data_IF_317182152795
#
_entry.id   IF_317182152795
#
_cell.length_a   1.000
_cell.length_b   1.000
_cell.length_c   1.000
_cell.angle_alpha   90.00
_cell.angle_beta   90.00
_cell.angle_gamma   90.00
#
_symmetry.space_group_name_H-M   'P 1'
#
loop_
_entity.id
_entity.type
_entity.pdbx_description
1 polymer ?
#
# COMPACT_ATOMS: atom_id res chain seq x y z
N UNK A 1 4.71 -23.73 22.99
CA UNK A 1 5.89 -24.34 23.06
C UNK A 1 6.16 -25.23 21.96
N UNK A 2 6.37 -25.55 20.87
CA UNK A 2 6.61 -26.58 19.70
C UNK A 2 7.02 -27.39 20.65
N UNK A 3 6.14 -28.63 20.33
CA UNK A 3 6.56 -29.99 20.93
C UNK A 3 7.20 -30.76 20.21
N UNK A 4 8.15 -31.60 20.36
CA UNK A 4 9.43 -32.43 19.85
C UNK A 4 8.63 -33.37 18.71
N UNK A 5 7.30 -33.28 18.67
CA UNK A 5 6.62 -34.40 17.58
C UNK A 5 6.19 -33.23 16.56
N UNK A 6 6.06 -32.06 16.36
CA UNK A 6 5.66 -31.22 15.67
C UNK A 6 7.44 -30.96 14.46
N UNK A 7 8.60 -30.48 15.61
CA UNK A 7 9.90 -30.67 14.93
C UNK A 7 9.80 -31.45 14.20
N UNK A 8 9.98 -32.91 14.70
CA UNK A 8 10.22 -33.70 13.44
C UNK A 8 9.72 -33.57 12.46
N UNK A 9 8.44 -33.87 12.51
CA UNK A 9 7.60 -33.46 11.61
C UNK A 9 7.31 -32.41 10.22
N UNK A 10 8.44 -31.51 10.05
CA UNK A 10 8.86 -30.59 9.29
C UNK A 10 10.42 -31.04 9.00
N UNK A 11 11.27 -31.09 9.79
CA UNK A 11 12.47 -31.52 9.55
C UNK A 11 13.19 -32.36 8.89
N UNK A 12 12.08 -33.13 9.08
CA UNK A 12 12.46 -34.50 8.19
C UNK A 12 12.51 -34.19 6.65
N UNK A 13 12.10 -33.03 6.21
CA UNK A 13 11.48 -32.57 4.84
C UNK A 13 12.66 -32.03 4.61
N UNK A 14 13.54 -31.44 5.57
CA UNK A 14 14.79 -30.21 5.49
C UNK A 14 15.82 -31.15 5.28
N UNK A 15 16.16 -32.18 5.91
CA UNK A 15 16.66 -33.16 6.32
C UNK A 15 17.08 -34.48 4.99
N UNK A 16 15.60 -34.53 4.73
CA UNK A 16 15.63 -35.75 3.66
C UNK A 16 14.56 -35.22 2.63
N UNK A 17 15.10 -34.71 1.83
CA UNK A 17 14.26 -33.63 0.55
C UNK A 17 13.88 -34.98 -0.60
N UNK A 18 14.70 -35.79 -0.48
CA UNK A 18 13.73 -36.93 -1.34
C UNK A 18 12.91 -37.73 -1.47
N UNK A 19 11.79 -37.19 0.60
CA UNK A 19 10.58 -37.80 0.53
C UNK A 19 9.81 -36.66 -0.12
N UNK A 20 10.15 -35.45 -0.60
CA UNK A 20 9.18 -35.03 -1.45
C UNK A 20 8.41 -35.61 -2.77
N UNK A 21 9.38 -36.40 -3.23
CA UNK A 21 9.09 -37.19 -5.02
C UNK A 21 7.81 -37.97 -4.10
N UNK A 22 7.73 -39.34 -3.21
CA UNK A 22 6.99 -40.07 -3.06
C UNK A 22 5.69 -39.28 -2.43
N UNK A 23 5.87 -38.22 -1.34
CA UNK A 23 4.74 -37.11 -1.06
C UNK A 23 4.18 -36.89 -2.15
N UNK A 24 4.70 -36.32 -3.28
CA UNK A 24 3.95 -35.19 -4.00
C UNK A 24 2.76 -36.59 -4.94
N UNK A 25 3.76 -37.30 -5.56
CA UNK A 25 3.05 -38.74 -5.44
C UNK A 25 1.84 -38.90 -4.86
N UNK A 26 1.47 -39.63 -3.67
CA UNK A 26 0.75 -39.62 -3.18
C UNK A 26 -0.47 -38.62 -2.97
N UNK A 27 -0.29 -37.44 -3.06
CA UNK A 27 -0.76 -36.22 -3.13
C UNK A 27 -1.46 -35.50 -4.74
N UNK A 28 -1.04 -36.68 -5.68
CA UNK A 28 -1.47 -36.40 -6.88
C UNK A 28 -1.15 -34.80 -7.51
N UNK A 29 0.61 -34.56 -6.78
CA UNK A 29 0.90 -32.92 -7.69
C UNK A 29 1.60 -33.28 -7.87
N UNK A 30 2.44 -33.16 -9.65
CA UNK A 30 3.63 -33.01 -10.00
C UNK A 30 4.61 -32.66 -9.63
N UNK A 31 6.20 -32.89 -9.19
CA UNK A 31 7.13 -33.02 -8.69
C UNK A 31 8.05 -32.86 -10.12
N UNK A 32 8.98 -32.05 -10.58
CA UNK A 32 9.87 -31.64 -12.02
C UNK A 32 10.43 -33.03 -12.13
N UNK A 33 10.96 -33.70 -12.91
CA UNK A 33 11.77 -34.60 -12.99
C UNK A 33 13.35 -33.84 -12.66
N UNK A 34 14.15 -34.58 -11.52
CA UNK A 34 15.52 -33.76 -11.45
C UNK A 34 15.11 -32.73 -10.48
N UNK A 35 14.48 -32.41 -9.76
CA UNK A 35 13.80 -31.08 -9.22
C UNK A 35 15.11 -30.84 -7.70
N UNK A 36 16.46 -29.65 -8.18
CA UNK A 36 16.78 -29.63 -6.98
C UNK A 36 16.19 -28.59 -5.76
N UNK A 37 16.33 -29.49 -4.51
CA UNK A 37 15.85 -28.65 -3.22
C UNK A 37 17.09 -28.02 -2.51
N UNK A 38 16.19 -26.69 -2.39
CA UNK A 38 16.86 -25.98 -1.62
C UNK A 38 16.21 -25.40 -0.17
N UNK A 39 17.11 -25.49 0.99
CA UNK A 39 16.46 -24.85 2.34
C UNK A 39 16.52 -23.79 2.06
N UNK A 40 15.46 -22.62 2.30
CA UNK A 40 14.95 -21.13 2.68
C UNK A 40 15.30 -20.79 3.92
N UNK A 41 15.24 -19.86 4.60
CA UNK A 41 14.74 -19.16 5.38
C UNK A 41 13.66 -19.37 6.08
N UNK A 42 13.24 -20.07 7.30
CA UNK A 42 11.74 -20.23 7.57
C UNK A 42 10.92 -18.58 7.92
N UNK A 43 12.12 -17.94 7.98
CA UNK A 43 11.25 -16.77 8.35
C UNK A 43 10.48 -15.70 7.54
N UNK A 44 9.25 -15.42 7.43
CA UNK A 44 8.70 -14.81 6.34
C UNK A 44 8.25 -13.41 6.91
N UNK A 45 9.28 -12.94 7.75
CA UNK A 45 8.78 -11.49 8.32
C UNK A 45 9.28 -10.33 7.24
N UNK A 46 9.09 -9.56 6.59
CA UNK A 46 9.19 -8.57 6.21
C UNK A 46 10.46 -7.40 6.79
N UNK A 47 11.79 -7.77 6.95
CA UNK A 47 12.58 -6.93 6.83
C UNK A 47 12.90 -5.17 6.04
N UNK A 48 11.96 -5.03 5.13
CA UNK A 48 11.73 -4.25 4.25
C UNK A 48 10.45 -4.39 3.89
N UNK A 49 9.62 -3.46 4.38
CA UNK A 49 8.26 -2.84 4.10
C UNK A 49 8.45 -2.73 2.45
N UNK A 50 7.72 -4.30 1.70
CA UNK A 50 7.26 -3.80 0.50
C UNK A 50 6.47 -2.65 0.21
N UNK A 51 6.26 -1.75 0.06
CA UNK A 51 5.35 -0.52 -0.04
C UNK A 51 4.39 -1.35 -0.91
N UNK A 52 3.23 -1.86 -0.32
CA UNK A 52 2.13 -2.37 -1.32
C UNK A 52 0.63 -1.03 -0.60
N UNK A 53 0.58 -0.65 -1.47
CA UNK A 53 -0.64 -0.09 -1.43
C UNK A 53 -2.16 -0.46 -1.78
N UNK A 54 -2.77 -0.29 -1.00
CA UNK A 54 -4.11 -0.50 -1.99
C UNK A 54 -5.20 0.89 -1.97
N UNK A 55 -5.79 0.59 -3.18
CA UNK A 55 -6.43 2.47 -3.40
C UNK A 55 -7.11 2.95 -2.30
N UNK A 56 -8.32 2.30 -1.48
CA UNK A 56 -9.06 2.03 -0.61
C UNK A 56 -9.23 1.27 0.18
N UNK A 57 -9.16 1.34 2.12
CA UNK A 57 -9.84 0.11 2.40
C UNK A 57 -11.38 0.96 3.50
N UNK A 58 -12.35 -0.20 3.16
CA UNK A 58 -13.45 0.40 3.91
C UNK A 58 -13.52 -0.74 5.20
N UNK A 59 -14.00 -0.40 5.99
CA UNK A 59 -14.71 -1.68 7.36
C UNK A 59 -16.30 -1.35 7.53
N UNK A 60 -16.63 -2.49 7.38
CA UNK A 60 -18.19 -2.48 6.99
C UNK A 60 -18.95 -2.96 8.42
N UNK A 61 -19.29 -2.61 9.01
CA UNK A 61 -19.95 -2.74 10.18
C UNK A 61 -21.27 -2.88 10.20
N UNK A 62 -22.18 -3.90 10.42
CA UNK A 62 -23.73 -4.12 10.66
C UNK A 62 -24.66 -3.06 11.97
N UNK A 63 -25.22 -2.69 11.96
CA UNK A 63 -25.79 -2.20 13.07
C UNK A 63 -26.06 -2.80 14.17
N UNK A 64 -25.95 -4.44 14.36
CA UNK A 64 -25.94 -5.35 15.23
C UNK A 64 -24.66 -5.29 15.86
N UNK A 65 -23.27 -4.72 15.07
CA UNK A 65 -22.56 -5.13 15.39
C UNK A 65 -21.58 -6.47 15.19
N UNK A 66 -22.26 -7.20 14.35
CA UNK A 66 -21.65 -8.73 14.18
C UNK A 66 -21.82 -8.87 12.97
N UNK A 67 -20.26 -9.72 12.88
CA UNK A 67 -20.27 -9.83 11.55
C UNK A 67 -20.04 -9.33 10.14
N UNK A 68 -18.91 -7.67 11.15
CA UNK A 68 -18.32 -6.91 10.09
C UNK A 68 -17.43 -7.64 8.95
N UNK A 69 -16.83 -6.69 8.16
CA UNK A 69 -15.70 -7.01 6.97
C UNK A 69 -14.87 -6.04 6.52
N UNK A 70 -14.01 -5.85 5.52
CA UNK A 70 -13.56 -5.53 5.25
C UNK A 70 -13.43 -5.28 3.70
N UNK A 71 -13.47 -4.36 3.20
CA UNK A 71 -13.48 -4.16 1.62
C UNK A 71 -12.00 -3.41 1.31
N UNK A 72 -11.33 -3.78 0.44
CA UNK A 72 -10.64 -3.53 -0.38
C UNK A 72 -11.07 -3.36 -1.72
N UNK A 73 -10.71 -1.74 -1.84
CA UNK A 73 -11.00 -1.00 -3.22
C UNK A 73 -9.70 -0.52 -3.89
N UNK A 74 -9.66 -1.30 -5.36
CA UNK A 74 -8.79 -0.91 -6.32
C UNK A 74 -9.60 -0.22 -7.74
N UNK A 75 -9.00 0.64 -7.92
CA UNK A 75 -8.99 1.37 -9.47
C UNK A 75 -8.62 0.74 -10.31
N UNK A 76 -8.73 -0.13 -11.23
CA UNK A 76 -7.58 -1.06 -12.58
C UNK A 76 -8.19 -0.39 -13.95
N UNK A 77 -7.48 0.36 -14.33
CA UNK A 77 -7.21 0.71 -15.90
C UNK A 77 -6.70 0.23 -17.11
N UNK A 78 -5.74 -1.04 -16.29
CA UNK A 78 -5.47 -1.93 -17.17
C UNK A 78 -5.53 -2.98 -17.17
N UNK A 79 -5.35 -4.34 -17.48
CA UNK A 79 -4.40 -5.68 -17.24
C UNK A 79 -3.03 -5.63 -16.54
N UNK A 80 -3.04 -6.10 -15.46
CA UNK A 80 -1.80 -5.99 -14.45
C UNK A 80 -1.08 -7.50 -13.95
N UNK A 81 -0.75 -8.91 -14.92
CA UNK A 81 -0.11 -10.04 -14.48
C UNK A 81 0.19 -10.15 -12.75
N UNK A 82 0.88 -8.72 -12.35
CA UNK A 82 1.53 -8.76 -11.00
C UNK A 82 0.65 -8.33 -10.01
N UNK A 83 -0.47 -8.14 -10.41
CA UNK A 83 -1.86 -7.80 -9.51
C UNK A 83 -2.33 -9.12 -8.58
N UNK A 84 -2.59 -9.97 -9.56
CA UNK A 84 -2.55 -11.22 -8.61
C UNK A 84 -2.33 -11.72 -7.24
N UNK A 85 -0.76 -11.84 -7.15
CA UNK A 85 -0.22 -11.66 -6.14
C UNK A 85 0.12 -10.41 -5.15
N UNK A 86 -0.36 -9.73 -5.31
CA UNK A 86 -0.65 -7.71 -4.83
C UNK A 86 -2.25 -7.97 -3.71
N UNK A 87 -2.78 -8.75 -4.82
CA UNK A 87 -4.35 -8.62 -4.06
C UNK A 87 -4.65 -9.44 -2.98
N UNK A 88 -4.04 -10.94 -3.44
CA UNK A 88 -3.97 -11.96 -2.41
C UNK A 88 -3.28 -11.44 -1.20
N UNK A 89 -2.05 -11.29 -1.60
CA UNK A 89 -1.31 -10.41 -0.26
C UNK A 89 -2.57 -9.38 0.79
N UNK A 90 -2.77 -8.36 0.24
CA UNK A 90 -3.73 -7.20 0.89
C UNK A 90 -4.85 -7.65 1.40
N UNK A 91 -5.94 -9.17 1.12
CA UNK A 91 -6.39 -9.48 1.75
C UNK A 91 -6.08 -10.70 2.86
N UNK A 92 -5.20 -11.31 2.32
CA UNK A 92 -4.51 -12.28 3.81
C UNK A 92 -4.06 -11.02 4.81
N UNK A 93 -3.35 -10.16 4.60
CA UNK A 93 -2.84 -9.32 5.47
C UNK A 93 -4.28 -8.78 6.39
N UNK A 94 -4.79 -8.05 5.37
CA UNK A 94 -5.87 -6.84 6.12
C UNK A 94 -6.65 -8.41 7.09
N UNK A 95 -7.11 -9.38 6.74
CA UNK A 95 -7.78 -10.36 7.59
C UNK A 95 -7.24 -10.73 8.73
N UNK A 96 -5.33 -10.93 8.55
CA UNK A 96 -4.50 -10.86 9.60
C UNK A 96 -4.96 -10.10 10.93
N UNK A 97 -4.34 -8.69 10.35
CA UNK A 97 -4.53 -7.52 10.76
C UNK A 97 -5.55 -7.30 11.75
N UNK A 98 -7.06 -7.50 11.21
CA UNK A 98 -8.06 -6.46 11.83
C UNK A 98 -9.15 -7.84 12.40
N UNK A 99 -8.33 -9.42 12.06
CA UNK A 99 -9.21 -10.45 12.70
C UNK A 99 -10.56 -10.39 12.21
N UNK A 100 -11.14 -9.89 10.44
CA UNK A 100 -11.69 -9.65 10.12
C UNK A 100 -12.15 -10.17 8.83
N UNK A 101 -12.83 -10.84 7.91
CA UNK A 101 -13.37 -11.19 6.64
C UNK A 101 -12.67 -9.93 6.03
N UNK A 102 -11.89 -10.16 4.65
CA UNK A 102 -11.41 -9.24 3.92
C UNK A 102 -12.26 -9.32 2.36
N UNK A 103 -12.95 -8.69 1.91
CA UNK A 103 -13.47 -8.67 0.21
C UNK A 103 -11.92 -7.66 -0.49
N UNK A 104 -12.27 -7.79 -1.95
CA UNK A 104 -11.87 -6.98 -2.50
C UNK A 104 -12.85 -6.68 -3.86
N UNK A 105 -12.80 -5.43 -3.94
CA UNK A 105 -13.42 -5.02 -4.79
C UNK A 105 -12.53 -3.96 -5.95
N UNK A 106 -12.65 -4.39 -7.24
CA UNK A 106 -11.65 -4.04 -8.54
C UNK A 106 -12.72 -3.41 -9.18
N UNK A 107 -12.79 -1.85 -9.29
CA UNK A 107 -13.66 -1.04 -10.59
C UNK A 107 -12.65 -0.93 -11.72
N UNK A 108 -13.51 -1.08 -13.00
CA UNK A 108 -12.78 -1.05 -14.13
C UNK A 108 -13.15 -0.11 -14.94
N UNK A 109 -12.90 0.74 -15.94
CA UNK A 109 -13.74 1.15 -17.01
C UNK A 109 -14.21 1.15 -18.38
N UNK A 110 -13.08 -0.42 -18.41
CA UNK A 110 -13.35 -0.96 -19.71
C UNK A 110 -13.53 -2.56 -19.85
N UNK A 111 -14.79 -3.15 -20.27
CA UNK A 111 -14.69 -4.63 -20.38
C UNK A 111 -13.71 -5.64 -20.30
N UNK A 112 -12.64 -5.26 -21.47
CA UNK A 112 -11.80 -6.40 -21.28
C UNK A 112 -10.92 -6.41 -19.88
N UNK A 113 -10.42 -5.12 -19.44
CA UNK A 113 -10.09 -5.25 -17.93
C UNK A 113 -10.86 -5.76 -17.12
N UNK A 114 -12.35 -5.32 -17.06
CA UNK A 114 -13.41 -6.15 -16.02
C UNK A 114 -13.30 -7.44 -15.94
N UNK A 115 -13.34 -8.08 -16.94
CA UNK A 115 -12.99 -9.45 -17.93
C UNK A 115 -12.47 -10.20 -17.39
N UNK A 116 -11.09 -9.57 -17.23
CA UNK A 116 -9.68 -10.18 -16.59
C UNK A 116 -9.20 -10.10 -15.05
N UNK A 117 -10.09 -9.14 -14.83
CA UNK A 117 -9.90 -8.63 -13.05
C UNK A 117 -11.04 -9.96 -12.79
N UNK A 118 -12.35 -10.08 -13.18
CA UNK A 118 -13.13 -11.40 -12.60
C UNK A 118 -12.68 -12.61 -11.87
N UNK A 119 -11.20 -12.97 -12.50
CA UNK A 119 -10.60 -14.47 -12.23
C UNK A 119 -11.56 -14.99 -13.06
N UNK A 120 -11.52 -16.22 -11.80
CA UNK A 120 -10.28 -16.39 -10.46
C UNK A 120 -9.00 -16.14 -11.47
N UNK A 121 -7.86 -15.94 -10.19
CA UNK A 121 -6.60 -15.62 -10.12
C UNK A 121 -6.01 -16.79 -9.39
N UNK A 122 -5.63 -17.82 -10.26
CA UNK A 122 -5.29 -18.83 -9.12
C UNK A 122 -3.43 -18.82 -9.03
N UNK A 123 -2.91 -18.99 -7.69
CA UNK A 123 -1.69 -19.10 -7.57
C UNK A 123 -1.02 -20.18 -6.86
N UNK A 124 -0.10 -20.72 -7.27
CA UNK A 124 0.64 -22.23 -7.54
C UNK A 124 1.31 -22.80 -8.24
N UNK A 125 1.32 -23.69 -8.79
CA UNK A 125 1.66 -24.93 -9.94
C UNK A 125 0.67 -24.93 -11.02
N UNK A 126 0.83 -25.09 -11.91
CA UNK A 126 -0.40 -25.15 -12.96
C UNK A 126 -1.65 -26.38 -12.92
N UNK A 127 -0.46 -27.39 -12.46
CA UNK A 127 -2.12 -28.19 -11.91
C UNK A 127 -2.50 -28.53 -10.36
N UNK A 128 -1.77 -27.85 -9.70
CA UNK A 128 -2.26 -27.36 -8.54
C UNK A 128 -2.27 -26.15 -8.26
N UNK A 129 -3.59 -25.57 -7.80
CA UNK A 129 -4.11 -24.36 -7.02
C UNK A 129 -3.79 -24.34 -6.09
N UNK A 130 -2.92 -23.99 -5.08
CA UNK A 130 -2.58 -23.48 -3.33
C UNK A 130 -3.31 -22.48 -3.17
N UNK A 131 -3.89 -21.26 -3.70
CA UNK A 131 -4.70 -19.95 -3.32
C UNK A 131 -5.39 -19.89 -4.46
N UNK A 132 -6.81 -19.47 -4.55
CA UNK A 132 -7.97 -19.03 -5.37
C UNK A 132 -8.23 -17.73 -5.33
N UNK A 133 -8.07 -17.04 -5.98
CA UNK A 133 -8.57 -15.38 -5.44
C UNK A 133 -9.61 -15.34 -6.59
N UNK A 134 -10.87 -14.47 -6.00
CA UNK A 134 -11.94 -14.45 -6.67
C UNK A 134 -12.56 -12.63 -6.23
N UNK A 135 -11.70 -11.51 -7.02
CA UNK A 135 -12.28 -10.41 -6.86
C UNK A 135 -13.81 -10.40 -7.24
N UNK A 136 -14.35 -9.03 -6.69
CA UNK A 136 -15.56 -8.89 -6.92
C UNK A 136 -15.39 -7.33 -7.94
N UNK A 137 -16.12 -7.56 -8.85
CA UNK A 137 -15.56 -6.39 -10.33
C UNK A 137 -16.65 -5.80 -10.71
N UNK A 138 -16.47 -4.36 -10.62
CA UNK A 138 -17.63 -3.57 -11.39
C UNK A 138 -16.79 -2.52 -12.49
N UNK A 139 -18.07 -3.15 -13.27
CA UNK A 139 -17.11 -2.61 -14.66
C UNK A 139 -18.92 -2.03 -15.84
N UNK A 140 -18.40 -2.39 -17.14
CA UNK A 140 -19.24 -1.38 -18.19
C UNK A 140 -20.87 -2.27 -18.12
N UNK A 141 -20.16 -3.89 -17.48
CA UNK A 141 -21.46 -4.82 -17.96
C UNK A 141 -22.34 -4.86 -16.74
N UNK A 142 -22.24 -4.34 -15.84
CA UNK A 142 -22.51 -4.69 -14.18
C UNK A 142 -22.84 -3.21 -13.66
N UNK A 143 -22.79 -2.43 -13.93
CA UNK A 143 -22.75 -1.35 -13.84
C UNK A 143 -23.91 -0.47 -14.43
N UNK A 144 -24.94 -0.20 -14.21
CA UNK A 144 -26.10 0.69 -14.90
C UNK A 144 -25.51 2.24 -15.20
N UNK A 145 -26.48 1.43 -16.75
CA UNK A 145 -26.50 2.66 -17.61
C UNK A 145 -27.54 4.03 -17.29
N UNK A 146 -27.18 4.43 -16.88
CA UNK A 146 -28.38 5.71 -16.59
C UNK A 146 -28.59 7.20 -17.12
N UNK A 147 -29.37 7.27 -17.95
CA UNK A 147 -30.01 8.42 -18.71
C UNK A 147 -31.06 9.17 -18.49
N UNK A 148 -31.85 8.39 -17.23
CA UNK A 148 -33.15 9.46 -17.01
C UNK A 148 -33.02 10.34 -15.99
N UNK A 149 -32.87 11.68 -15.94
CA UNK A 149 -32.80 12.49 -15.26
C UNK A 149 -33.62 12.25 -13.90
N UNK A 150 -34.42 11.70 -13.77
CA UNK A 150 -35.33 11.51 -12.78
C UNK A 150 -34.76 10.27 -11.91
N UNK A 151 -34.43 9.00 -12.59
CA UNK A 151 -33.75 7.90 -11.83
C UNK A 151 -32.17 8.74 -11.39
N UNK A 152 -31.34 9.44 -12.33
CA UNK A 152 -29.95 10.17 -11.19
C UNK A 152 -30.65 11.28 -10.70
N UNK A 153 -31.67 11.29 -10.13
CA UNK A 153 -31.59 12.44 -9.34
C UNK A 153 -32.18 11.23 -7.89
N UNK A 154 -32.48 10.55 -7.79
CA UNK A 154 -32.87 9.17 -6.88
C UNK A 154 -31.74 9.11 -6.02
N UNK A 155 -30.50 8.41 -6.73
CA UNK A 155 -29.25 8.40 -6.95
C UNK A 155 -27.82 8.74 -7.51
N UNK A 156 -27.81 9.95 -6.43
CA UNK A 156 -26.82 11.09 -7.77
C UNK A 156 -25.74 9.68 -7.28
N UNK A 157 -24.75 9.44 -6.49
CA UNK A 157 -23.92 8.61 -6.23
C UNK A 157 -23.82 7.56 -7.25
N UNK A 158 -24.69 7.06 -7.31
CA UNK A 158 -24.69 5.75 -8.03
C UNK A 158 -24.64 6.37 -10.03
N UNK A 159 -25.68 7.23 -10.47
CA UNK A 159 -25.67 8.00 -12.02
C UNK A 159 -24.06 8.56 -11.92
N UNK A 160 -23.32 8.88 -11.16
CA UNK A 160 -22.33 10.09 -11.23
C UNK A 160 -20.89 8.60 -11.31
N UNK A 161 -21.11 7.69 -10.79
CA UNK A 161 -20.07 6.68 -11.02
C UNK A 161 -20.98 5.72 -12.10
N UNK A 162 -22.27 5.53 -12.73
CA UNK A 162 -22.38 5.70 -13.93
C UNK A 162 -21.81 6.01 -15.21
N UNK A 163 -21.28 7.46 -15.02
CA UNK A 163 -21.17 8.34 -15.80
C UNK A 163 -19.42 8.04 -16.03
N UNK A 164 -18.87 8.01 -14.98
CA UNK A 164 -17.44 7.50 -14.93
C UNK A 164 -17.12 6.45 -15.87
N UNK A 165 -18.09 4.82 -15.19
CA UNK A 165 -17.93 4.05 -15.67
C UNK A 165 -17.85 3.63 -17.21
N UNK A 166 -18.69 4.74 -17.67
CA UNK A 166 -19.58 4.29 -18.84
C UNK A 166 -18.81 5.61 -20.03
N UNK A 167 -18.00 6.66 -19.36
CA UNK A 167 -16.96 7.81 -19.97
C UNK A 167 -16.70 7.48 -21.43
N UNK A 168 -16.47 6.46 -21.91
CA UNK A 168 -15.93 5.86 -23.26
C UNK A 168 -16.91 5.19 -23.72
N UNK A 169 -17.78 5.07 -23.57
CA UNK A 169 -19.26 4.40 -24.15
C UNK A 169 -19.97 5.74 -25.28
N UNK A 170 -21.32 4.99 -25.88
CA UNK A 170 -21.52 6.18 -26.77
C UNK A 170 -22.68 6.43 -25.77
N UNK A 171 -23.34 5.62 -25.22
CA UNK A 171 -23.69 6.44 -24.50
C UNK A 171 -23.75 7.32 -23.34
N UNK A 172 -22.41 7.91 -23.18
CA UNK A 172 -22.19 8.91 -22.38
C UNK A 172 -22.29 10.10 -22.75
N UNK A 173 -22.98 10.52 -23.26
CA UNK A 173 -23.64 11.88 -23.52
C UNK A 173 -25.10 11.75 -23.17
N UNK A 174 -25.43 10.96 -23.29
CA UNK A 174 -26.61 10.96 -22.81
C UNK A 174 -26.89 10.89 -21.31
N UNK A 175 -26.05 10.38 -20.63
CA UNK A 175 -25.91 9.79 -18.81
C UNK A 175 -25.32 11.06 -18.36
N UNK A 176 -24.40 11.65 -18.76
CA UNK A 176 -24.08 13.20 -18.31
C UNK A 176 -25.24 14.02 -18.47
N UNK A 177 -25.70 14.01 -19.78
CA UNK A 177 -27.01 15.22 -19.71
C UNK A 177 -28.05 14.80 -18.79
N UNK A 178 -28.34 13.28 -18.11
CA UNK A 178 -29.60 13.30 -16.93
C UNK A 178 -28.81 13.42 -15.78
N UNK A 179 -27.59 13.30 -15.64
CA UNK A 179 -26.76 13.95 -14.16
C UNK A 179 -26.72 15.49 -13.91
N UNK A 180 -26.61 16.31 -15.05
CA UNK A 180 -26.11 17.63 -15.53
C UNK A 180 -27.67 17.97 -15.01
N UNK A 181 -28.59 17.77 -15.58
CA UNK A 181 -29.84 18.00 -15.22
C UNK A 181 -30.25 17.56 -13.69
N UNK A 182 -30.00 16.37 -13.22
CA UNK A 182 -30.55 16.18 -11.59
C UNK A 182 -29.79 17.05 -10.49
N UNK A 183 -28.40 17.25 -11.11
CA UNK A 183 -27.59 18.41 -10.70
C UNK A 183 -27.70 20.05 -10.31
N UNK A 184 -29.06 20.19 -11.37
CA UNK A 184 -29.34 21.45 -11.31
C UNK A 184 -30.60 21.84 -10.31
N UNK A 185 -30.81 20.82 -9.71
CA UNK A 185 -32.12 20.87 -8.59
C UNK A 185 -31.31 20.83 -7.54
N UNK A 186 -30.17 20.82 -7.24
CA UNK A 186 -29.42 21.00 -5.93
C UNK A 186 -28.65 21.92 -5.46
N UNK A 187 -27.94 21.91 -3.90
CA UNK A 187 -27.57 23.00 -3.47
C UNK A 187 -25.72 22.80 -4.12
N UNK A 188 -25.66 24.51 -4.16
CA UNK A 188 -23.96 24.59 -4.85
C UNK A 188 -23.24 23.66 -4.47
N UNK A 189 -22.78 23.37 -2.95
CA UNK A 189 -21.64 22.63 -2.83
C UNK A 189 -21.65 21.25 -3.14
N UNK A 190 -22.98 20.73 -3.24
CA UNK A 190 -23.47 19.27 -4.02
C UNK A 190 -22.49 19.13 -5.48
N UNK A 191 -23.72 20.36 -6.33
CA UNK A 191 -22.84 20.80 -7.68
C UNK A 191 -21.39 20.61 -7.69
N UNK A 192 -20.87 21.20 -6.95
CA UNK A 192 -19.35 21.42 -7.12
C UNK A 192 -18.50 20.36 -6.79
N UNK A 193 -18.97 19.52 -5.84
CA UNK A 193 -18.35 17.93 -5.38
C UNK A 193 -18.56 17.09 -6.78
N UNK A 194 -19.73 17.14 -7.11
CA UNK A 194 -20.07 15.94 -8.31
C UNK A 194 -19.71 16.52 -9.51
N UNK A 195 -19.42 17.92 -9.49
CA UNK A 195 -18.29 18.78 -10.65
C UNK A 195 -17.50 18.08 -11.07
N UNK A 196 -16.54 18.47 -9.54
CA UNK A 196 -15.63 18.49 -10.13
C UNK A 196 -14.76 16.29 -9.96
N UNK A 197 -15.58 15.73 -9.37
CA UNK A 197 -15.28 14.52 -9.28
C UNK A 197 -15.74 14.16 -10.81
N UNK A 198 -16.74 14.16 -11.24
CA UNK A 198 -16.53 14.07 -12.89
C UNK A 198 -15.50 14.59 -13.91
N UNK A 199 -14.75 15.85 -13.67
CA UNK A 199 -13.85 16.19 -14.10
C UNK A 199 -12.86 15.34 -14.15
N UNK A 200 -12.53 14.50 -12.44
CA UNK A 200 -11.09 14.03 -12.83
C UNK A 200 -11.48 12.22 -13.11
N UNK A 201 -12.96 12.02 -13.26
CA UNK A 201 -13.19 10.41 -13.03
C UNK A 201 -13.29 10.26 -14.71
N UNK A 202 -13.71 11.08 -15.06
CA UNK A 202 -13.65 10.68 -16.84
C UNK A 202 -12.04 11.18 -17.27
N UNK A 203 -11.42 11.35 -17.19
CA UNK A 203 -9.98 11.33 -17.31
C UNK A 203 -10.11 12.21 -18.71
N UNK A 204 -9.08 11.65 -19.63
CA UNK A 204 -8.58 12.40 -21.09
C UNK A 204 -9.36 11.39 -21.93
N UNK A 205 -10.81 11.66 -21.65
CA UNK A 205 -11.98 11.55 -22.84
C UNK A 205 -12.24 12.35 -23.37
N UNK A 206 -13.36 12.19 -24.17
CA UNK A 206 -14.57 13.20 -25.03
C UNK A 206 -15.94 13.45 -24.22
N UNK A 207 -15.83 12.21 -23.13
CA UNK A 207 -17.16 12.84 -22.36
C UNK A 207 -16.84 13.87 -21.38
N UNK A 208 -15.20 14.30 -20.97
CA UNK A 208 -14.85 15.14 -20.26
C UNK A 208 -15.21 16.35 -20.79
N UNK A 209 -14.95 16.40 -21.79
CA UNK A 209 -15.29 17.75 -22.77
C UNK A 209 -16.76 18.06 -23.00
N UNK A 210 -17.70 17.16 -23.08
CA UNK A 210 -18.98 17.33 -23.27
C UNK A 210 -19.66 17.38 -21.69
N UNK A 211 -18.93 16.97 -20.51
CA UNK A 211 -19.10 17.48 -19.00
C UNK A 211 -19.08 18.94 -18.97
N UNK A 212 -17.78 19.11 -19.14
CA UNK A 212 -17.56 20.86 -19.00
C UNK A 212 -17.99 21.34 -20.01
N UNK A 213 -18.69 21.26 -21.05
CA UNK A 213 -19.85 21.97 -21.74
C UNK A 213 -21.28 22.08 -21.32
N UNK A 214 -21.75 21.25 -20.43
CA UNK A 214 -22.73 20.51 -20.04
C UNK A 214 -23.00 21.44 -18.69
N UNK A 215 -21.96 22.03 -17.82
CA UNK A 215 -21.37 22.76 -16.42
C UNK A 215 -21.21 24.00 -17.11
N UNK A 216 -20.71 24.44 -18.26
CA UNK A 216 -20.83 25.51 -18.30
C UNK A 216 -21.86 26.22 -19.02
N UNK A 217 -22.77 25.62 -19.53
CA UNK A 217 -24.26 26.32 -20.11
C UNK A 217 -25.47 26.57 -18.50
N UNK A 218 -24.98 25.89 -17.54
CA UNK A 218 -25.69 25.29 -16.57
C UNK A 218 -25.61 26.30 -15.27
N UNK A 219 -23.78 27.03 -15.59
CA UNK A 219 -23.57 27.63 -13.91
C UNK A 219 -22.61 28.82 -14.84
N UNK A 220 -22.85 30.14 -14.35
CA UNK A 220 -22.34 31.17 -14.79
C UNK A 220 -20.41 31.27 -13.93
N UNK A 221 -20.38 30.21 -14.65
CA UNK A 221 -18.57 30.05 -14.45
C UNK A 221 -17.76 30.81 -15.37
N UNK A 222 -16.80 31.39 -15.31
CA UNK A 222 -16.17 32.45 -16.55
C UNK A 222 -15.15 31.83 -16.74
N UNK A 223 -15.08 31.07 -17.42
CA UNK A 223 -13.66 30.50 -18.61
C UNK A 223 -12.16 30.39 -18.01
N UNK A 224 -11.52 29.80 -18.86
CA UNK A 224 -10.46 28.86 -18.24
C UNK A 224 -9.42 29.82 -17.01
N UNK A 225 -9.35 28.88 -15.94
CA UNK A 225 -8.52 29.93 -14.66
C UNK A 225 -9.28 30.22 -13.68
N UNK A 226 -10.34 29.37 -13.28
CA UNK A 226 -11.32 29.13 -12.33
C UNK A 226 -10.42 29.46 -11.09
N UNK A 227 -10.84 30.16 -10.22
CA UNK A 227 -10.38 30.60 -9.16
C UNK A 227 -10.18 29.54 -8.02
N UNK A 228 -11.09 28.72 -8.75
CA UNK A 228 -11.19 26.51 -7.65
C UNK A 228 -9.68 26.16 -8.21
N UNK A 229 -9.91 26.22 -9.54
CA UNK A 229 -8.55 25.43 -10.15
C UNK A 229 -7.07 26.06 -9.76
N UNK A 230 -7.02 27.55 -9.58
CA UNK A 230 -6.12 28.19 -8.94
C UNK A 230 -5.42 28.04 -7.59
N UNK A 231 -7.16 28.27 -7.08
CA UNK A 231 -6.53 27.82 -5.63
C UNK A 231 -6.44 26.46 -5.30
N UNK A 232 -6.71 25.28 -5.90
CA UNK A 232 -6.31 24.19 -5.23
C UNK A 232 -5.19 23.97 -6.13
N UNK A 233 -4.29 24.29 -6.95
CA UNK A 233 -3.22 24.21 -7.57
C UNK A 233 -2.33 25.38 -6.37
N UNK A 234 -2.72 26.31 -6.51
CA UNK A 234 -2.11 27.23 -5.26
C UNK A 234 -1.86 26.22 -4.21
N UNK A 235 -2.92 25.92 -3.35
CA UNK A 235 -3.06 24.93 -2.53
C UNK A 235 -1.99 23.79 -2.38
N UNK A 236 -2.05 22.83 -3.52
CA UNK A 236 -1.53 22.31 -3.76
C UNK A 236 0.17 22.02 -3.72
N UNK A 237 0.62 23.29 -4.26
CA UNK A 237 1.87 23.59 -4.70
C UNK A 237 2.47 24.30 -3.33
N UNK A 238 1.79 24.84 -2.52
CA UNK A 238 2.27 25.13 -0.97
C UNK A 238 2.16 24.06 -0.34
N UNK A 239 1.16 23.66 -0.38
CA UNK A 239 1.28 22.21 0.58
C UNK A 239 2.76 20.93 0.23
N UNK A 240 2.83 20.68 -0.99
CA UNK A 240 3.80 20.27 -1.50
C UNK A 240 5.28 21.01 -1.29
N UNK A 241 5.09 22.11 -1.37
CA UNK A 241 6.44 22.95 -0.88
C UNK A 241 6.81 22.71 0.39
N UNK A 242 6.06 23.14 1.39
CA UNK A 242 6.06 22.78 2.68
C UNK A 242 6.20 21.68 3.23
N UNK A 243 5.68 20.56 3.01
CA UNK A 243 5.83 19.08 3.22
C UNK A 243 7.77 18.22 2.32
N UNK A 244 7.83 19.34 1.65
CA UNK A 244 9.30 19.24 1.38
C UNK A 244 10.07 20.17 2.19
N UNK A 245 9.92 20.79 2.68
CA UNK A 245 10.61 21.90 3.19
C UNK A 245 10.78 21.11 5.18
N UNK A 246 9.63 21.01 5.37
CA UNK A 246 9.52 20.55 6.72
C UNK A 246 10.36 19.00 6.74
N UNK A 247 10.15 17.98 5.49
CA UNK A 247 10.69 16.61 5.58
C UNK A 247 12.19 17.25 5.50
N UNK A 248 12.63 18.38 4.45
CA UNK A 248 13.85 18.48 4.44
C UNK A 248 14.71 18.88 6.08
N UNK A 249 13.81 20.11 7.17
CA UNK A 249 14.14 20.34 7.87
C UNK A 249 13.81 19.05 9.06
N UNK A 250 13.57 17.86 8.84
CA UNK A 250 13.30 16.99 9.69
C UNK A 250 14.44 15.83 9.41
N UNK A 251 15.17 15.31 7.83
CA UNK A 251 15.66 14.91 7.92
C UNK A 251 17.28 15.53 7.84
N UNK A 252 17.02 16.61 8.33
CA UNK A 252 18.66 17.49 8.24
C UNK A 252 18.77 17.31 10.10
N UNK A 253 17.86 17.44 10.70
CA UNK A 253 18.02 16.93 12.19
C UNK A 253 18.21 15.68 12.74
N UNK A 254 17.96 15.10 11.89
CA UNK A 254 18.20 13.51 12.05
C UNK A 254 19.42 13.10 11.93
N UNK A 255 19.83 13.41 10.44
CA UNK A 255 21.00 13.26 10.20
C UNK A 255 22.27 13.58 10.87
N UNK A 256 21.65 15.23 11.41
CA UNK A 256 22.75 15.47 11.96
C UNK A 256 23.38 14.88 13.64
N UNK A 257 21.89 14.63 14.42
CA UNK A 257 22.07 13.68 15.56
C UNK A 257 22.66 12.24 15.35
N UNK A 258 21.99 11.53 14.00
CA UNK A 258 23.08 10.09 13.59
C UNK A 258 24.72 10.67 13.77
N UNK A 259 24.87 11.15 13.08
CA UNK A 259 26.28 12.02 12.49
C UNK A 259 26.73 12.16 13.99
N UNK A 260 26.43 12.79 14.78
CA UNK A 260 26.77 13.19 15.66
C UNK A 260 27.05 11.91 17.25
N UNK A 261 26.41 11.02 16.77
CA UNK A 261 26.57 9.76 17.66
C UNK A 261 27.49 9.27 16.83
N UNK A 262 27.69 8.65 15.55
CA UNK A 262 28.66 8.07 15.08
C UNK A 262 29.97 8.93 14.86
N UNK A 263 30.07 9.98 14.92
CA UNK A 263 31.60 10.42 15.14
C UNK A 263 31.70 10.42 16.91
N UNK A 264 30.81 10.61 18.12
CA UNK A 264 31.58 10.40 18.92
C UNK A 264 31.92 9.09 19.24
N UNK A 265 31.11 7.84 18.68
CA UNK A 265 31.93 6.76 18.84
C UNK A 265 33.03 6.01 18.28
N UNK A 266 33.23 6.63 17.29
CA UNK A 266 34.02 7.07 16.46
C UNK A 266 35.69 7.31 17.08
N UNK A 267 35.01 8.75 17.66
CA UNK A 267 36.39 9.34 18.88
C UNK A 267 36.74 8.67 19.91
N UNK A 268 35.77 8.18 20.50
CA UNK A 268 36.24 7.11 21.42
C UNK A 268 37.13 5.77 21.26
N UNK A 269 36.65 5.31 19.78
CA UNK A 269 37.77 4.40 19.08
C UNK A 269 39.12 4.72 18.93
N UNK A 270 39.10 5.82 18.18
CA UNK A 270 40.47 6.20 17.71
C UNK A 270 41.52 6.71 19.17
N UNK A 271 40.86 7.44 20.37
CA UNK A 271 41.49 7.56 21.94
C UNK A 271 41.76 6.61 22.34
N UNK A 272 41.30 5.51 22.44
CA UNK A 272 41.68 4.27 23.22
C UNK A 272 42.65 3.65 21.73
N UNK A 273 43.36 3.63 20.87
CA UNK A 273 43.63 3.44 19.46
C UNK A 273 45.19 3.99 19.88
N UNK A 274 45.31 5.88 19.50
CA UNK A 274 45.96 6.73 20.21
C UNK A 274 47.11 6.43 21.33
N UNK A 275 46.11 5.59 22.55
CA UNK A 275 46.77 5.43 24.18
C UNK A 275 47.24 3.75 24.05
N UNK A 276 47.12 3.53 22.27
CA UNK A 276 47.60 1.79 22.51
C UNK A 276 46.84 0.75 23.17
N UNK A 277 45.59 1.01 23.52
CA UNK A 277 44.71 0.30 24.42
C UNK A 277 44.26 -0.42 23.59
N UNK A 278 44.24 -2.29 23.80
CA UNK A 278 43.15 -3.36 22.90
C UNK A 278 41.81 -3.25 23.10
N UNK A 279 41.37 -3.13 21.88
CA UNK A 279 39.80 -2.64 21.97
C UNK A 279 39.08 -4.44 21.30
N UNK A 280 39.50 -5.11 22.26
CA UNK A 280 38.29 -6.20 21.68
C UNK A 280 36.84 -5.98 20.51
N UNK A 281 36.97 -7.20 19.80
CA UNK A 281 35.06 -7.31 19.06
C UNK A 281 33.89 -6.40 19.46
N UNK A 282 33.81 -7.09 20.71
CA UNK A 282 32.66 -6.89 21.88
C UNK A 282 32.57 -5.54 22.38
N UNK A 283 34.17 -4.99 22.65
CA UNK A 283 33.75 -3.53 22.86
C UNK A 283 33.56 -2.49 22.37
N UNK A 284 34.23 -2.99 20.82
CA UNK A 284 34.21 -1.92 19.81
C UNK A 284 32.38 -2.20 19.15
N UNK A 285 31.82 -3.02 18.83
CA UNK A 285 30.78 -3.52 18.77
C UNK A 285 29.74 -2.01 19.54
N UNK A 286 29.90 -2.82 21.02
CA UNK A 286 29.17 -2.20 21.95
C UNK A 286 29.18 -0.57 21.81
N UNK A 287 30.35 0.36 21.28
CA UNK A 287 30.47 1.21 21.60
C UNK A 287 30.06 1.98 19.99
N UNK A 288 30.15 1.16 18.95
CA UNK A 288 29.31 1.65 17.97
C UNK A 288 28.01 1.54 17.62
N UNK A 289 27.10 0.42 18.64
CA UNK A 289 25.78 0.23 18.18
C UNK A 289 25.59 1.02 19.47
N UNK A 290 25.73 2.10 20.38
CA UNK A 290 25.10 2.89 21.25
C UNK A 290 24.97 4.16 20.39
N UNK A 291 23.77 4.53 20.57
CA UNK A 291 23.24 5.71 20.19
C UNK A 291 23.11 6.75 21.16
N UNK A 292 22.99 6.84 22.03
CA UNK A 292 22.98 7.94 23.56
C UNK A 292 24.15 8.83 23.42
N UNK A 293 24.42 10.13 22.78
CA UNK A 293 25.32 10.92 23.12
C UNK A 293 25.88 11.22 24.82
N UNK A 294 25.03 10.89 25.87
CA UNK A 294 25.65 11.23 27.07
C UNK A 294 26.25 10.23 27.44
N UNK A 295 25.77 8.91 27.33
CA UNK A 295 27.05 7.99 27.52
C UNK A 295 27.57 8.08 26.24
N UNK A 296 28.11 8.44 25.70
CA UNK A 296 29.20 8.06 24.37
C UNK A 296 30.47 9.41 24.85
N UNK A 297 29.59 10.51 25.24
CA UNK A 297 30.38 11.54 25.91
C UNK A 297 31.08 11.10 27.66
N UNK A 298 30.25 10.39 27.88
CA UNK A 298 31.29 9.59 29.21
C UNK A 298 32.49 8.38 28.73
N UNK A 299 32.36 7.63 27.95
CA UNK A 299 32.84 6.85 27.59
C UNK A 299 33.84 7.58 26.93
N UNK A 300 34.20 8.53 25.73
CA UNK A 300 34.89 9.35 25.47
C UNK A 300 36.16 10.34 26.53
N UNK A 301 35.86 10.85 27.41
CA UNK A 301 36.09 11.00 28.71
C UNK A 301 36.64 10.09 29.13
N UNK A 302 36.09 8.93 29.98
CA UNK A 302 37.29 7.79 30.42
C UNK A 302 38.15 7.49 29.12
N UNK A 303 37.81 7.33 28.39
CA UNK A 303 38.94 6.69 27.31
C UNK A 303 40.30 7.51 27.34
N UNK A 304 40.33 8.76 27.92
CA UNK A 304 41.28 9.07 28.53
C UNK A 304 42.19 9.18 29.58
N UNK A 305 41.68 8.18 30.68
CA UNK A 305 42.41 7.81 31.73
C UNK A 305 42.39 6.29 31.96
N UNK A 306 41.33 5.57 31.39
CA UNK A 306 41.58 3.99 31.60
C UNK A 306 42.62 3.04 31.37
N UNK A 307 43.01 2.10 31.68
CA UNK A 307 44.08 1.23 31.12
C UNK A 307 43.53 0.36 30.70
N UNK A 308 42.25 -0.11 30.98
CA UNK A 308 41.33 -1.24 29.67
C UNK A 308 40.23 -0.93 29.28
N UNK A 309 40.13 -1.09 28.19
CA UNK A 309 38.66 -0.46 27.35
C UNK A 309 37.45 -1.14 28.07
N UNK A 310 37.52 -2.42 28.56
CA UNK A 310 36.00 -2.84 29.42
C UNK A 310 35.86 -1.53 30.60
N UNK A 311 37.08 -0.80 31.04
CA UNK A 311 36.82 -0.09 32.39
C UNK A 311 35.85 1.12 31.57
N UNK A 312 36.04 1.25 30.54
CA UNK A 312 34.79 2.84 29.96
C UNK A 312 33.59 2.14 30.25
N UNK A 313 32.76 1.15 30.81
CA UNK A 313 32.01 0.74 30.64
C UNK A 313 31.02 0.69 32.36
N UNK A 314 32.19 0.71 33.53
CA UNK A 314 32.04 0.96 34.57
C UNK A 314 31.08 1.85 35.09
N UNK A 315 29.43 1.73 35.84
CA UNK A 315 29.30 3.03 36.66
C UNK A 315 30.30 3.42 37.93
N UNK A 316 29.89 4.62 37.75
CA UNK A 316 30.30 5.16 38.78
C UNK A 316 29.87 5.28 39.98
N UNK A 317 30.40 4.32 40.92
CA UNK A 317 29.56 3.90 42.35
C UNK A 317 29.44 5.62 43.13
#
# INVERSE_FOLDING_TARGET
MVTSHHEAAHRIFQDRPELLAPVFRILGVPLPAKAVVEVLTADVTEIRPLERRVDSVLRIEPPDGEGGFLLAIEAQGRRDPDKAVSWAYYLSYLTAKYELPALLLVVCQDRATAGWAAGPFRLGLDEWTALALHPLVLGPDNVPVITDPEEAARDLPLAAFSAMTHGRNRNAPAILKALARALGTLEADSVTYYSELLEIGLGHTPARDTWRNLMNVGTYFPGRGTLVEETYLKGRAEGMADGKAEGKVIGRAEGLAEGRVAERGRLVLLTLENRRIPTLAETRERITSCTDLDTLGRWLERALTVTDAEDLFREDD
#
